data_IF_718266521826
#
_entry.id   IF_718266521826
#
_cell.length_a   1.000
_cell.length_b   1.000
_cell.length_c   1.000
_cell.angle_alpha   90.00
_cell.angle_beta   90.00
_cell.angle_gamma   90.00
#
_symmetry.space_group_name_H-M   'P 1'
#
loop_
_entity.id
_entity.type
_entity.pdbx_description
1 polymer ?
#
# COMPACT_ATOMS: atom_id res chain seq x y z
N UNK A 1 -1.53 -1.08 -3.49
CA UNK A 1 -2.14 -0.16 -3.61
C UNK A 1 -1.44 0.76 -3.92
N UNK A 2 -1.46 1.73 -4.78
CA UNK A 2 -0.66 2.93 -5.27
C UNK A 2 -1.61 4.23 -5.41
N UNK A 3 -1.35 4.73 -4.13
CA UNK A 3 -2.13 6.46 -4.45
C UNK A 3 -1.42 7.49 -4.94
N UNK A 4 -1.72 8.20 -6.04
CA UNK A 4 -0.60 9.02 -6.76
C UNK A 4 -0.92 10.57 -6.63
N UNK A 5 -0.69 10.91 -5.43
CA UNK A 5 -1.29 11.98 -4.45
C UNK A 5 -0.56 13.06 -4.84
N UNK A 6 1.17 13.12 -5.61
CA UNK A 6 1.55 14.26 -6.48
C UNK A 6 0.72 15.12 -7.11
N UNK A 7 -0.33 14.05 -8.21
CA UNK A 7 -0.86 14.98 -9.40
C UNK A 7 -2.03 15.67 -8.90
N UNK A 8 -2.47 16.16 -7.34
CA UNK A 8 -3.31 17.02 -7.23
C UNK A 8 -2.37 17.71 -5.98
N UNK A 9 -2.49 19.05 -6.17
CA UNK A 9 -2.55 20.04 -5.46
C UNK A 9 -2.70 19.93 -3.52
N UNK A 10 -3.86 19.65 -3.86
CA UNK A 10 -4.41 19.36 -1.97
C UNK A 10 -4.01 18.09 -1.04
N UNK A 11 -3.40 17.36 -2.35
CA UNK A 11 -3.08 16.04 -1.04
C UNK A 11 -1.22 15.96 -1.51
N UNK A 12 -0.81 16.45 -2.47
CA UNK A 12 0.38 16.46 -2.60
C UNK A 12 1.58 16.00 -1.16
N UNK A 13 1.35 16.82 -0.12
CA UNK A 13 2.09 16.98 0.99
C UNK A 13 1.10 15.67 2.13
N UNK A 14 -0.32 15.65 2.10
CA UNK A 14 -0.79 14.70 3.00
C UNK A 14 -2.01 14.01 1.86
N UNK A 15 -2.15 12.67 1.75
CA UNK A 15 -3.11 11.93 0.57
C UNK A 15 -4.63 12.17 1.38
N UNK A 16 -4.83 12.20 2.82
CA UNK A 16 -5.58 12.17 3.42
C UNK A 16 -6.26 13.85 3.45
N UNK A 17 -5.68 14.88 2.93
CA UNK A 17 -6.61 15.96 2.62
C UNK A 17 -7.34 15.43 1.79
N UNK A 18 -8.68 14.55 1.47
CA UNK A 18 -9.14 14.37 0.06
C UNK A 18 -10.05 15.16 -0.56
N UNK A 19 -9.81 15.44 -1.66
CA UNK A 19 -10.44 16.11 -2.84
C UNK A 19 -11.53 15.37 -3.22
N UNK A 20 -12.00 15.99 -3.04
CA UNK A 20 -13.42 15.18 -3.77
C UNK A 20 -14.61 15.53 -4.79
N UNK A 21 -13.73 16.95 -5.55
CA UNK A 21 -13.95 17.01 -6.68
C UNK A 21 -12.98 16.73 -8.26
N UNK A 22 -11.74 16.33 -7.33
CA UNK A 22 -10.86 15.95 -8.06
C UNK A 22 -9.81 14.92 -7.28
N UNK A 23 -10.62 13.49 -6.87
CA UNK A 23 -10.10 11.92 -6.62
C UNK A 23 -8.55 12.03 -6.63
N UNK A 24 -7.52 11.41 -6.40
CA UNK A 24 -6.35 11.23 -6.20
C UNK A 24 -6.70 9.60 -6.90
N UNK A 25 -5.92 9.63 -8.69
CA UNK A 25 -5.67 8.43 -9.16
C UNK A 25 -5.27 7.13 -7.89
N UNK A 26 -5.96 6.17 -8.01
CA UNK A 26 -5.69 4.91 -7.27
C UNK A 26 -5.78 3.62 -8.48
N UNK A 27 -4.23 2.97 -8.17
CA UNK A 27 -4.22 2.19 -8.57
C UNK A 27 -3.54 0.78 -7.88
N UNK A 28 -3.71 -1.02 -8.90
CA UNK A 28 -2.72 -1.74 -8.76
C UNK A 28 -1.59 -1.37 -9.01
N UNK A 29 -0.60 -2.03 -8.13
CA UNK A 29 1.09 -1.24 -8.10
C UNK A 29 1.86 -2.84 -7.83
N UNK A 30 2.91 -2.85 -8.83
CA UNK A 30 3.82 -3.94 -8.34
C UNK A 30 4.99 -3.62 -7.99
N UNK A 31 5.18 -4.10 -6.76
CA UNK A 31 6.66 -3.80 -5.84
C UNK A 31 7.82 -4.22 -6.61
N UNK A 32 8.97 -4.05 -6.82
CA UNK A 32 9.96 -4.68 -7.26
C UNK A 32 10.37 -5.95 -6.48
N UNK A 33 10.97 -7.01 -7.00
CA UNK A 33 11.16 -8.24 -6.58
C UNK A 33 12.65 -7.94 -5.45
N UNK A 34 13.58 -7.16 -5.64
CA UNK A 34 14.08 -7.17 -4.17
C UNK A 34 13.41 -6.57 -3.27
N UNK A 35 12.29 -5.41 -3.27
CA UNK A 35 12.14 -4.77 -2.16
C UNK A 35 10.80 -5.68 -1.81
N UNK A 36 9.94 -6.12 -2.85
CA UNK A 36 8.65 -7.58 -2.01
C UNK A 36 9.67 -8.86 -1.15
N UNK A 37 10.71 -9.24 -1.43
CA UNK A 37 11.74 -10.03 -0.95
C UNK A 37 11.77 -9.39 0.67
N UNK A 38 12.68 -7.95 0.91
CA UNK A 38 12.74 -7.20 2.31
C UNK A 38 11.64 -7.32 2.76
N UNK A 39 10.31 -6.97 2.47
CA UNK A 39 9.11 -7.19 2.94
C UNK A 39 8.65 -8.52 3.62
N UNK A 40 8.92 -9.36 2.86
CA UNK A 40 8.76 -11.42 3.53
C UNK A 40 9.33 -11.14 4.05
N UNK A 41 11.10 -10.97 4.80
CA UNK A 41 12.24 -11.52 4.87
C UNK A 41 11.83 -10.42 6.82
N UNK A 42 11.07 -9.58 6.68
CA UNK A 42 10.55 -8.66 7.43
C UNK A 42 9.25 -9.56 8.36
N UNK A 43 8.63 -9.55 7.74
CA UNK A 43 7.30 -10.73 8.34
C UNK A 43 7.53 -11.65 9.23
N UNK A 44 8.84 -12.50 8.06
CA UNK A 44 8.96 -14.21 8.77
C UNK A 44 9.82 -13.35 9.94
N UNK A 45 10.30 -12.37 10.10
CA UNK A 45 11.54 -11.93 11.21
C UNK A 45 10.38 -11.50 12.25
N UNK A 46 9.29 -11.33 12.23
CA UNK A 46 8.16 -10.62 12.94
C UNK A 46 7.15 -11.91 13.42
N UNK A 47 7.14 -12.75 12.87
CA UNK A 47 6.19 -14.33 13.06
C UNK A 47 4.77 -14.10 12.43
N UNK A 48 4.81 -13.00 11.11
CA UNK A 48 3.39 -12.62 10.83
C UNK A 48 3.68 -13.36 9.15
N UNK A 49 2.24 -13.51 9.03
CA UNK A 49 1.67 -14.26 7.92
C UNK A 49 0.83 -13.24 6.82
N UNK A 50 0.59 -12.45 7.68
CA UNK A 50 0.22 -11.56 7.02
C UNK A 50 0.14 -10.05 7.85
N UNK A 51 0.27 -8.78 7.11
CA UNK A 51 0.03 -7.18 7.57
C UNK A 51 -0.12 -6.10 6.25
N UNK A 52 -0.26 -5.14 6.73
CA UNK A 52 -0.72 -4.15 5.48
C UNK A 52 0.45 -3.08 6.32
N UNK A 53 1.05 -2.49 4.78
CA UNK A 53 2.54 -1.50 5.18
C UNK A 53 2.01 -0.43 4.25
N UNK A 54 2.64 0.79 4.82
CA UNK A 54 2.59 1.89 4.01
C UNK A 54 4.07 2.24 3.58
N UNK A 55 4.66 2.48 2.51
CA UNK A 55 5.59 2.48 1.57
C UNK A 55 4.98 4.28 0.54
N UNK A 56 6.43 4.69 1.02
CA UNK A 56 6.15 5.65 -0.14
C UNK A 56 7.62 5.61 -1.28
N UNK A 57 7.13 5.45 -2.52
CA UNK A 57 8.43 5.71 -3.67
C UNK A 57 8.46 7.38 -3.38
N UNK A 58 9.85 7.21 -4.00
CA UNK A 58 10.30 8.83 -4.49
C UNK A 58 11.04 8.47 -6.27
N UNK A 59 10.30 9.62 -6.65
CA UNK A 59 11.04 9.30 -8.05
C UNK A 59 11.78 10.21 -8.10
N UNK A 60 12.29 10.74 -6.95
CA UNK A 60 14.13 11.55 -7.05
C UNK A 60 15.09 10.88 -7.38
N UNK A 61 14.89 9.40 -6.25
CA UNK A 61 16.14 8.85 -6.10
C UNK A 61 15.63 7.23 -6.43
N UNK A 62 14.33 7.10 -7.20
CA UNK A 62 14.07 5.92 -7.39
C UNK A 62 14.06 4.58 -5.80
N UNK A 63 13.27 5.50 -5.16
CA UNK A 63 13.45 4.40 -3.29
C UNK A 63 12.21 4.21 -3.14
N UNK A 64 12.36 3.09 -2.43
CA UNK A 64 11.39 2.75 -1.48
C UNK A 64 11.84 3.86 -0.10
N UNK A 65 10.97 3.90 0.90
CA UNK A 65 10.87 4.59 1.93
C UNK A 65 9.64 3.70 2.65
N UNK A 66 9.89 3.14 3.53
CA UNK A 66 8.99 2.21 4.47
C UNK A 66 8.46 3.38 5.93
N UNK A 67 7.49 3.32 6.24
CA UNK A 67 7.02 4.27 7.21
C UNK A 67 6.21 3.33 8.08
N UNK A 68 5.33 2.38 7.80
CA UNK A 68 5.11 1.74 9.30
C UNK A 68 4.18 0.02 8.97
N UNK A 69 4.15 -0.37 9.90
CA UNK A 69 4.00 -2.25 9.97
C UNK A 69 2.26 -2.03 10.64
N UNK A 70 1.34 -2.95 10.06
CA UNK A 70 0.16 -2.72 11.11
C UNK A 70 -0.15 -4.05 10.80
N UNK A 71 0.45 -4.93 11.93
CA UNK A 71 -0.37 -6.58 11.53
C UNK A 71 -1.80 -7.12 11.24
N UNK A 72 -2.51 -5.90 12.22
CA UNK A 72 -4.12 -6.41 11.99
C UNK A 72 -4.39 -5.23 11.16
N UNK A 73 -3.86 -5.00 9.92
CA UNK A 73 -4.59 -3.96 9.39
C UNK A 73 -5.48 -4.11 8.40
N UNK A 74 -5.81 -2.09 8.38
CA UNK A 74 -7.33 -2.34 7.57
C UNK A 74 -7.22 -2.58 6.01
N UNK A 75 -7.72 -3.45 5.42
CA UNK A 75 -7.23 -3.73 4.07
C UNK A 75 -8.92 -3.54 3.32
N UNK A 76 -9.97 -3.16 3.63
CA UNK A 76 -11.07 -2.96 3.36
C UNK A 76 -11.27 -2.04 1.91
N UNK A 77 -10.88 -1.49 1.83
CA UNK A 77 -10.46 -0.28 1.08
C UNK A 77 -9.70 -0.97 -0.26
N UNK A 78 -8.78 -1.88 -0.55
CA UNK A 78 -7.97 -2.19 -1.35
C UNK A 78 -8.69 -2.75 -2.45
N UNK A 79 -9.62 -3.79 -2.08
CA UNK A 79 -10.00 -5.07 -3.08
C UNK A 79 -11.19 -4.04 -4.33
N UNK A 80 -12.29 -2.62 -3.46
CA UNK A 80 -12.77 -1.66 -4.45
C UNK A 80 -11.90 -1.34 -6.05
N UNK A 81 -10.77 -0.42 -5.45
CA UNK A 81 -10.36 -0.07 -6.50
C UNK A 81 -8.67 -0.78 -7.72
N UNK A 82 -8.39 -1.91 -6.07
CA UNK A 82 -7.32 -3.01 -7.31
C UNK A 82 -7.92 -4.66 -7.65
N UNK A 83 -9.29 -4.89 -7.11
CA UNK A 83 -10.10 -5.84 -7.67
C UNK A 83 -8.76 -7.06 -7.25
N UNK A 84 -8.46 -6.78 -5.59
CA UNK A 84 -7.68 -7.79 -4.88
C UNK A 84 -8.78 -8.86 -4.19
N UNK A 85 -9.64 -8.57 -3.98
CA UNK A 85 -10.37 -10.06 -3.00
C UNK A 85 -10.10 -10.00 -1.82
N UNK A 86 -9.06 -9.72 -1.03
CA UNK A 86 -7.74 -10.11 -0.16
C UNK A 86 -8.94 -10.75 1.10
N UNK A 87 -9.77 -10.26 1.26
CA UNK A 87 -10.90 -11.02 2.45
C UNK A 87 -11.30 -12.62 1.88
N UNK A 88 -11.44 -12.75 0.76
CA UNK A 88 -11.36 -14.02 -0.25
C UNK A 88 -10.35 -14.98 0.23
N UNK A 89 -9.20 -14.35 -0.08
CA UNK A 89 -8.03 -15.01 0.13
C UNK A 89 -7.60 -15.43 1.55
N UNK A 90 -8.21 -14.27 2.30
CA UNK A 90 -8.05 -14.64 3.65
C UNK A 90 -8.55 -15.67 4.25
N UNK A 91 -10.09 -15.57 3.57
CA UNK A 91 -11.00 -16.40 4.47
C UNK A 91 -10.67 -17.96 3.70
N UNK A 92 -9.82 -18.47 2.73
CA UNK A 92 -9.37 -19.76 2.03
C UNK A 92 -8.08 -19.55 2.90
N UNK A 93 -7.37 -18.88 3.41
CA UNK A 93 -6.46 -19.67 3.92
C UNK A 93 -6.30 -19.98 5.76
N UNK A 94 -7.40 -19.93 6.03
CA UNK A 94 -8.16 -20.43 7.54
C UNK A 94 -8.66 -21.72 7.52
#
# INVERSE_FOLDING_TARGET
>A
MAIFSQNNSNTNVDFRNYDRDKPNRVAPYTLEKTYEKKLKKMLDACGLNCASFDVIYSSDDAKYYFLDLNPVGQFGMVSSPCNYNLEKEIALAL
#
